data_IF_097526756443
#
_entry.id   IF_097526756443
#
_cell.length_a   1.000
_cell.length_b   1.000
_cell.length_c   1.000
_cell.angle_alpha   90.00
_cell.angle_beta   90.00
_cell.angle_gamma   90.00
#
_symmetry.space_group_name_H-M   'P 1'
#
loop_
_entity.id
_entity.type
_entity.pdbx_description
1 polymer ?
#
# COMPACT_ATOMS: atom_id res chain seq x y z
N UNK A 1 -3.66 -1.84 -4.00
CA UNK A 1 -4.91 -0.69 -4.26
C UNK A 1 -4.74 0.53 -5.25
N UNK A 2 -3.20 1.22 -4.98
CA UNK A 2 -2.21 1.66 -6.03
C UNK A 2 -2.22 1.78 -7.51
N UNK A 3 -1.82 0.67 -7.69
CA UNK A 3 -1.20 0.14 -8.80
C UNK A 3 -2.69 -0.43 -9.47
N UNK A 4 -3.48 -0.85 -8.51
CA UNK A 4 -4.59 -1.25 -9.77
C UNK A 4 -5.74 0.41 -9.90
N UNK A 5 -5.38 1.47 -9.11
CA UNK A 5 -5.72 2.74 -9.59
C UNK A 5 -5.09 3.19 -10.43
N UNK A 6 -3.56 3.29 -10.99
CA UNK A 6 -3.02 4.07 -11.70
C UNK A 6 -3.07 3.43 -13.17
N UNK A 7 -3.75 2.03 -13.19
CA UNK A 7 -3.85 0.67 -14.09
C UNK A 7 -5.17 0.44 -15.24
N UNK A 8 -5.41 1.61 -15.93
CA UNK A 8 -6.43 0.82 -16.65
C UNK A 8 -6.93 -0.45 -17.15
N UNK A 9 -5.99 -1.26 -17.61
CA UNK A 9 -5.85 -2.81 -17.60
C UNK A 9 -6.35 -3.66 -16.48
N UNK A 10 -5.95 -3.00 -14.84
CA UNK A 10 -6.12 -3.74 -13.69
C UNK A 10 -7.51 -4.27 -13.76
N UNK A 11 -7.75 -5.49 -13.91
CA UNK A 11 -9.66 -6.18 -12.99
C UNK A 11 -10.26 -5.32 -12.20
N UNK A 12 -9.29 -4.51 -10.79
CA UNK A 12 -9.95 -3.69 -9.67
C UNK A 12 -9.75 -2.38 -10.02
N UNK A 13 -9.15 -1.78 -11.30
CA UNK A 13 -9.10 -0.02 -11.36
C UNK A 13 -10.44 0.17 -11.18
N UNK A 14 -11.51 0.45 -11.74
CA UNK A 14 -12.36 0.86 -11.34
C UNK A 14 -12.82 1.11 -9.36
N UNK A 15 -13.31 0.30 -9.22
CA UNK A 15 -13.19 0.22 -7.64
C UNK A 15 -12.25 1.09 -7.34
N UNK A 16 -10.75 0.62 -7.42
CA UNK A 16 -9.80 0.93 -7.27
C UNK A 16 -9.59 2.66 -7.31
N UNK A 17 -9.67 3.25 -8.30
CA UNK A 17 -9.96 5.06 -9.06
C UNK A 17 -11.17 5.34 -8.48
N UNK A 18 -12.49 4.79 -8.10
CA UNK A 18 -13.41 5.34 -7.25
C UNK A 18 -12.91 5.68 -5.84
N UNK A 19 -13.10 4.61 -5.05
CA UNK A 19 -12.45 4.94 -4.40
C UNK A 19 -10.85 5.95 -3.57
N UNK A 20 -9.94 6.13 -4.26
CA UNK A 20 -9.40 7.18 -4.52
C UNK A 20 -9.82 8.29 -4.78
N UNK A 21 -10.81 8.95 -5.69
CA UNK A 21 -11.68 10.26 -5.90
C UNK A 21 -12.41 10.24 -5.20
N UNK A 22 -12.57 9.29 -4.33
CA UNK A 22 -13.45 9.77 -3.19
C UNK A 22 -13.25 10.12 -1.83
N UNK A 23 -12.20 9.47 -1.63
CA UNK A 23 -11.69 9.83 -0.30
C UNK A 23 -10.44 10.52 0.06
N UNK A 24 -9.88 10.50 -1.13
CA UNK A 24 -8.37 10.85 -1.65
C UNK A 24 -7.36 10.53 -0.20
N UNK A 25 -7.03 9.20 -0.10
CA UNK A 25 -6.48 9.14 1.28
C UNK A 25 -5.08 9.58 0.98
N UNK A 26 -4.31 9.06 2.21
CA UNK A 26 -3.11 8.74 2.14
C UNK A 26 -2.31 7.83 1.65
N UNK A 27 -1.04 7.73 1.32
CA UNK A 27 -0.27 6.45 1.28
C UNK A 27 1.34 6.19 2.43
N UNK A 28 1.41 4.43 2.94
CA UNK A 28 2.10 4.64 3.46
C UNK A 28 3.38 4.91 2.85
N UNK A 29 4.30 5.53 3.16
CA UNK A 29 5.77 5.40 2.61
C UNK A 29 6.45 4.26 1.69
N UNK A 30 6.56 2.95 2.45
CA UNK A 30 6.71 1.54 1.71
C UNK A 30 5.68 1.44 0.43
N UNK A 31 4.60 1.77 0.33
CA UNK A 31 3.51 1.06 -0.12
C UNK A 31 4.18 1.98 -1.74
N UNK A 32 4.25 3.30 -1.12
CA UNK A 32 4.55 4.56 -2.58
C UNK A 32 5.59 3.53 -3.05
N UNK A 33 6.85 3.06 -2.59
CA UNK A 33 7.87 2.86 -3.13
C UNK A 33 7.46 1.50 -4.12
N UNK A 34 7.11 0.48 -3.40
CA UNK A 34 6.21 -0.59 -3.75
C UNK A 34 5.37 -0.31 -5.30
N UNK A 35 4.89 0.61 -5.10
CA UNK A 35 3.59 1.03 -6.80
C UNK A 35 4.58 1.18 -7.42
N UNK A 36 5.74 2.43 -7.22
CA UNK A 36 6.50 2.84 -7.78
C UNK A 36 7.10 1.77 -8.78
N UNK A 37 7.87 0.27 -8.19
CA UNK A 37 8.54 -0.57 -8.35
C UNK A 37 7.38 -1.32 -9.33
N UNK A 38 6.12 -1.56 -9.04
CA UNK A 38 5.35 -2.27 -9.66
C UNK A 38 5.06 -1.68 -11.00
N UNK A 39 4.84 -0.72 -10.68
CA UNK A 39 4.26 0.10 -11.91
C UNK A 39 5.61 0.21 -13.54
N UNK A 40 6.71 0.19 -12.80
CA UNK A 40 7.91 0.53 -13.43
C UNK A 40 8.45 -0.79 -14.47
N UNK A 41 8.17 -1.72 -13.61
CA UNK A 41 8.49 -3.29 -14.38
C UNK A 41 7.53 -3.89 -14.79
N UNK A 42 6.34 -3.33 -15.14
CA UNK A 42 5.59 -4.05 -15.91
C UNK A 42 5.78 -4.86 -17.04
N UNK A 43 5.47 -5.71 -17.86
CA UNK A 43 6.03 -5.45 -19.39
C UNK A 43 5.09 -4.81 -19.93
N UNK A 44 5.51 -4.92 -21.16
CA UNK A 44 5.04 -4.37 -22.32
C UNK A 44 4.29 -4.91 -22.72
N UNK A 45 2.77 -3.94 -23.02
CA UNK A 45 2.86 -2.95 -22.92
C UNK A 45 1.95 -1.68 -22.12
N UNK A 46 2.16 -2.73 -20.38
CA UNK A 46 1.61 -2.23 -19.57
C UNK A 46 2.53 -1.42 -18.44
N UNK A 47 4.11 -1.57 -19.07
CA UNK A 47 4.68 -0.89 -18.27
C UNK A 47 4.33 0.50 -18.24
N UNK A 48 4.37 1.35 -17.16
CA UNK A 48 4.97 2.57 -17.02
C UNK A 48 6.20 3.44 -17.16
N UNK A 49 6.54 4.36 -17.83
CA UNK A 49 7.96 5.21 -17.86
C UNK A 49 8.07 5.65 -16.11
N UNK A 50 8.72 5.74 -15.41
CA UNK A 50 9.42 6.32 -14.08
C UNK A 50 8.80 7.26 -13.67
N UNK A 51 8.87 8.70 -15.03
CA UNK A 51 8.42 9.92 -14.72
C UNK A 51 6.64 10.12 -14.63
N UNK A 52 6.08 9.10 -15.59
CA UNK A 52 5.05 9.00 -15.60
C UNK A 52 4.30 8.47 -13.67
N UNK A 53 5.10 7.35 -13.38
CA UNK A 53 4.97 6.50 -12.18
C UNK A 53 5.18 7.95 -11.05
N UNK A 54 5.69 8.54 -11.11
CA UNK A 54 6.35 9.53 -10.27
C UNK A 54 4.74 10.73 -10.22
N UNK A 55 4.61 11.23 -10.94
CA UNK A 55 3.55 12.15 -11.53
C UNK A 55 2.21 11.31 -10.93
N UNK A 56 1.92 10.03 -10.97
CA UNK A 56 0.50 9.92 -10.47
C UNK A 56 0.51 9.71 -8.31
N UNK A 57 1.76 9.16 -8.22
CA UNK A 57 2.06 9.11 -6.91
C UNK A 57 1.97 10.92 -6.38
N UNK A 58 2.43 11.56 -6.72
CA UNK A 58 2.60 13.31 -7.13
C UNK A 58 0.69 13.81 -7.24
N UNK A 59 0.34 13.82 -8.10
CA UNK A 59 -1.02 13.96 -8.33
C UNK A 59 -1.85 13.10 -7.02
N UNK A 60 -2.07 12.10 -7.08
CA UNK A 60 -3.27 11.61 -6.16
C UNK A 60 -2.57 11.42 -4.60
N UNK A 61 -1.24 11.14 -3.96
CA UNK A 61 -1.16 11.51 -2.62
C UNK A 61 -0.37 12.64 -2.15
N UNK A 62 0.12 13.48 -3.06
CA UNK A 62 0.73 14.85 -2.80
C UNK A 62 1.85 14.66 -1.34
N UNK A 63 1.57 15.39 -0.28
CA UNK A 63 2.41 15.87 0.59
C UNK A 63 1.60 14.75 1.80
N UNK A 64 0.22 13.57 1.56
CA UNK A 64 -0.21 12.82 2.34
C UNK A 64 0.71 11.35 2.45
N UNK A 65 2.31 11.32 2.51
CA UNK A 65 2.74 10.13 3.04
C UNK A 65 2.69 9.61 4.47
N UNK A 66 2.81 8.81 4.87
CA UNK A 66 2.71 8.55 6.09
C UNK A 66 3.52 7.22 6.63
N UNK A 67 4.57 7.57 8.04
CA UNK A 67 5.77 6.69 7.38
C UNK A 67 5.77 6.51 9.04
N UNK A 68 7.03 5.18 9.42
CA UNK A 68 7.43 5.53 11.27
C UNK A 68 8.75 5.72 11.58
N UNK A 69 9.27 6.20 12.10
CA UNK A 69 10.48 6.10 12.25
C UNK A 69 11.37 5.00 12.15
N UNK A 70 12.61 5.60 11.65
CA UNK A 70 13.50 4.25 12.21
C UNK A 70 13.59 3.15 12.68
N UNK A 71 13.45 3.74 14.43
CA UNK A 71 13.35 3.53 15.81
C UNK A 71 12.08 2.50 15.72
N UNK A 72 10.90 3.22 15.81
CA UNK A 72 9.23 2.40 15.15
C UNK A 72 9.52 1.47 14.47
N UNK A 73 10.19 0.95 13.51
CA UNK A 73 10.48 0.02 12.62
C UNK A 73 11.34 -0.94 13.09
N UNK A 74 12.41 -1.08 13.67
CA UNK A 74 13.19 -1.87 14.61
C UNK A 74 12.17 -2.35 15.30
N UNK A 75 11.71 -1.93 16.11
CA UNK A 75 10.84 -2.44 17.05
C UNK A 75 9.71 -3.30 16.69
N UNK A 76 9.13 -2.99 15.41
CA UNK A 76 7.94 -3.69 14.75
C UNK A 76 8.43 -5.18 14.41
N UNK A 77 9.95 -5.34 14.01
CA UNK A 77 10.08 -6.45 13.85
C UNK A 77 10.19 -7.79 14.75
N UNK A 78 10.37 -7.07 16.01
CA UNK A 78 10.55 -8.13 17.00
C UNK A 78 8.74 -8.61 17.24
N UNK A 79 7.97 -7.45 17.26
CA UNK A 79 6.49 -8.09 17.60
C UNK A 79 6.33 -8.96 15.83
N UNK A 80 6.75 -8.72 14.80
CA UNK A 80 6.19 -9.66 13.79
C UNK A 80 6.89 -11.03 13.91
N UNK A 81 7.97 -11.05 14.50
CA UNK A 81 9.42 -12.52 14.79
C UNK A 81 8.28 -12.97 15.77
N UNK A 82 7.84 -12.37 16.57
CA UNK A 82 6.31 -13.14 17.96
C UNK A 82 5.49 -13.77 17.38
N UNK A 83 4.68 -12.87 16.15
CA UNK A 83 3.42 -13.18 15.68
C UNK A 83 4.01 -14.71 14.51
N UNK A 84 4.92 -15.02 14.34
CA UNK A 84 5.11 -15.38 13.41
C UNK A 84 5.50 -15.22 11.38
N UNK A 85 5.27 -13.63 11.82
CA UNK A 85 5.42 -12.94 10.45
C UNK A 85 6.81 -13.15 9.37
N UNK A 86 6.87 -13.65 8.46
CA UNK A 86 7.94 -13.95 7.30
C UNK A 86 8.27 -13.42 6.22
N UNK A 87 9.63 -13.08 5.19
CA UNK A 87 9.10 -13.17 3.77
C UNK A 87 8.34 -11.69 3.36
N UNK A 88 7.61 -11.93 2.46
CA UNK A 88 6.92 -11.60 1.86
C UNK A 88 5.87 -10.59 2.83
N UNK A 89 5.47 -10.84 3.77
CA UNK A 89 4.11 -10.85 4.55
C UNK A 89 4.29 -9.34 5.40
N UNK A 90 5.66 -9.60 5.78
CA UNK A 90 6.78 -8.59 6.20
C UNK A 90 6.21 -7.08 5.93
N UNK A 91 6.59 -6.98 4.37
CA UNK A 91 6.10 -5.91 3.94
C UNK A 91 4.40 -5.36 3.97
N UNK A 92 3.46 -6.32 3.83
CA UNK A 92 2.14 -6.08 4.25
C UNK A 92 1.90 -5.90 5.41
N UNK A 93 2.80 -6.82 6.64
CA UNK A 93 2.60 -6.25 8.16
C UNK A 93 2.92 -5.04 8.64
N UNK A 94 4.10 -4.27 8.15
CA UNK A 94 5.13 -3.22 7.51
C UNK A 94 3.50 -1.74 7.61
N UNK A 95 3.29 -2.00 6.18
CA UNK A 95 2.31 -1.19 5.48
C UNK A 95 1.04 -1.48 6.89
N UNK A 96 0.21 -2.05 7.08
CA UNK A 96 -0.60 -2.20 8.31
C UNK A 96 -0.52 -1.80 9.47
N UNK A 97 0.64 -2.23 9.98
CA UNK A 97 1.00 -1.42 11.22
C UNK A 97 1.32 0.05 11.13
N UNK A 98 1.84 0.50 10.09
CA UNK A 98 1.78 1.84 9.96
C UNK A 98 0.67 2.14 9.67
N UNK A 99 -0.48 1.93 9.13
CA UNK A 99 -1.89 2.34 9.26
C UNK A 99 -2.49 2.55 10.51
N UNK A 100 -2.27 1.77 11.60
CA UNK A 100 -2.69 1.06 12.51
C UNK A 100 -2.64 2.18 13.64
N UNK A 101 -1.14 2.62 13.28
CA UNK A 101 -0.22 3.44 14.54
C UNK A 101 -1.25 4.96 14.14
N UNK A 102 -1.34 5.33 13.13
CA UNK A 102 -1.85 6.92 12.60
C UNK A 102 -3.29 6.45 12.96
N UNK A 103 -4.17 5.39 13.56
CA UNK A 103 -5.33 5.39 13.57
C UNK A 103 -5.99 5.58 12.94
N UNK A 104 -5.54 5.26 11.39
CA UNK A 104 -6.56 5.44 10.02
C UNK A 104 -6.87 3.73 9.57
N UNK A 105 -7.71 3.96 9.04
CA UNK A 105 -8.30 2.79 7.99
C UNK A 105 -7.46 2.20 6.60
N UNK A 106 -7.00 0.86 6.51
CA UNK A 106 -6.29 0.93 5.07
C UNK A 106 -7.61 0.22 4.54
N UNK A 107 -7.13 1.22 3.05
CA UNK A 107 -7.73 0.45 2.09
C UNK A 107 -7.33 -0.26 1.02
N UNK A 108 -7.62 -1.28 0.36
CA UNK A 108 -6.65 -2.99 0.29
C UNK A 108 -7.59 -3.25 -0.77
N UNK A 109 -7.31 -3.55 -1.89
CA UNK A 109 -7.41 -4.66 -3.41
C UNK A 109 -7.05 -5.86 -2.91
N UNK A 110 -5.76 -6.53 -2.21
CA UNK A 110 -5.55 -7.51 -1.88
C UNK A 110 -6.19 -8.15 -1.02
N UNK A 111 -7.01 -9.42 -1.29
CA UNK A 111 -7.42 -10.08 0.12
C UNK A 111 -6.16 -11.00 0.49
N UNK A 112 -5.66 -11.41 -0.12
CA UNK A 112 -4.31 -12.34 0.47
C UNK A 112 -3.53 -11.67 1.48
N UNK A 113 -3.81 -9.91 1.79
CA UNK A 113 -2.85 -9.60 2.58
C UNK A 113 -3.83 -9.54 4.01
N UNK A 114 -5.09 -9.71 3.79
CA UNK A 114 -6.03 -9.56 5.53
C UNK A 114 -5.65 -10.63 6.37
N UNK A 115 -5.62 -11.39 5.92
CA UNK A 115 -4.70 -12.14 7.15
C UNK A 115 -3.69 -11.77 8.23
N UNK A 116 -2.65 -11.16 6.90
CA UNK A 116 -1.13 -10.27 7.76
C UNK A 116 -2.18 -9.18 8.33
N UNK A 117 -2.67 -7.90 7.93
CA UNK A 117 -3.09 -6.84 8.35
C UNK A 117 -3.82 -7.23 9.55
N UNK A 118 -4.66 -8.11 10.09
CA UNK A 118 -5.38 -8.61 10.97
C UNK A 118 -4.43 -8.56 11.84
N UNK A 119 -3.04 -9.63 11.83
CA UNK A 119 -1.98 -10.09 12.68
C UNK A 119 -1.44 -8.25 13.62
N UNK A 120 -1.64 -7.86 12.59
CA UNK A 120 -1.04 -6.29 12.99
C UNK A 120 -1.97 -5.19 13.68
N UNK A 121 -3.24 -5.83 13.85
CA UNK A 121 -4.23 -4.69 13.72
C UNK A 121 -4.94 -3.44 13.09
N UNK A 122 -4.56 -3.78 11.96
CA UNK A 122 -5.33 -2.11 11.16
C UNK A 122 -6.72 -2.64 10.75
N UNK A 123 -7.27 -1.76 11.06
CA UNK A 123 -8.90 -2.00 10.51
C UNK A 123 -8.91 -1.49 9.17
N UNK A 124 -9.55 -2.65 8.02
CA UNK A 124 -9.61 -2.77 6.93
C UNK A 124 -10.88 -2.29 5.99
N UNK A 125 -10.50 -1.77 4.94
CA UNK A 125 -11.82 -1.68 3.98
C UNK A 125 -11.08 -2.26 2.69
N UNK A 126 -12.13 -3.38 2.54
CA UNK A 126 -11.86 -4.28 1.04
C UNK A 126 -12.31 -3.71 0.19
N UNK A 127 -11.64 -2.96 -1.35
CA UNK A 127 -12.18 -2.57 -2.38
C UNK A 127 -12.16 -3.68 -3.42
N UNK A 128 -13.13 -4.29 -4.45
CA UNK A 128 -13.09 -5.40 -5.09
C UNK A 128 -13.95 -4.86 -6.72
#
# INVERSE_FOLDING_TARGET
MAVAAASPWHENHEAAFDALAASRPGIVAHAAVETYSALTRMPEPNRMHPAEALLFLDDWFEDRWIGLSAAAQRLLLGRFSAAGIHGGATYDALIGATTAAEGATLVTADRRALVTYALVGADVELVA
#
